data_IF_606346392243
#
_entry.id   IF_606346392243
#
_cell.length_a   1.000
_cell.length_b   1.000
_cell.length_c   1.000
_cell.angle_alpha   90.00
_cell.angle_beta   90.00
_cell.angle_gamma   90.00
#
_symmetry.space_group_name_H-M   'P 1'
#
loop_
_entity.id
_entity.type
_entity.pdbx_description
1 polymer ?
#
# COMPACT_ATOMS: atom_id res chain seq x y z
N UNK A 1 13.83 -2.30 1.21
CA UNK A 1 12.65 -2.39 2.26
C UNK A 1 11.96 -3.38 2.74
N UNK A 2 11.12 -3.94 3.53
CA UNK A 2 10.44 -4.88 3.62
C UNK A 2 9.10 -4.34 4.28
N UNK A 3 8.22 -4.45 3.75
CA UNK A 3 6.83 -3.73 3.76
C UNK A 3 6.36 -4.20 5.52
N UNK A 4 6.17 -6.25 4.84
CA UNK A 4 5.66 -6.54 6.06
C UNK A 4 6.04 -6.10 7.78
N UNK A 5 7.38 -5.78 7.27
CA UNK A 5 7.97 -5.62 8.86
C UNK A 5 7.48 -4.32 8.83
N UNK A 6 7.53 -3.07 8.01
CA UNK A 6 7.02 -1.61 8.18
C UNK A 6 5.36 -1.63 8.58
N UNK A 7 4.97 -2.31 8.37
CA UNK A 7 3.46 -2.36 8.23
C UNK A 7 3.17 -3.22 9.87
N UNK A 8 4.11 -4.37 10.42
CA UNK A 8 4.07 -4.24 11.93
C UNK A 8 4.22 -3.66 12.70
N UNK A 9 5.17 -3.12 12.60
CA UNK A 9 5.62 -2.40 13.42
C UNK A 9 4.69 -0.44 13.62
N UNK A 10 3.92 -0.20 12.30
CA UNK A 10 2.87 0.86 12.37
C UNK A 10 1.71 -0.12 13.37
N UNK A 11 1.34 -1.45 13.44
CA UNK A 11 0.41 -1.93 13.95
C UNK A 11 1.02 -2.16 15.34
N UNK A 12 2.24 -2.76 15.77
CA UNK A 12 2.73 -1.91 17.11
C UNK A 12 2.88 -0.73 17.93
N UNK A 13 3.20 0.19 17.19
CA UNK A 13 2.91 1.75 17.97
C UNK A 13 1.50 1.82 18.18
N UNK A 14 1.14 1.78 17.29
CA UNK A 14 -0.72 2.39 17.42
C UNK A 14 -0.99 2.05 18.93
N UNK A 15 -2.04 2.83 19.41
CA UNK A 15 -2.53 2.58 20.23
C UNK A 15 -4.05 1.75 20.25
N UNK A 16 -4.66 0.65 20.97
CA UNK A 16 -5.77 -0.15 20.36
C UNK A 16 -6.58 0.99 20.03
N UNK A 17 -7.71 1.13 18.87
CA UNK A 17 -8.90 2.11 18.18
C UNK A 17 -7.79 3.19 17.79
N UNK A 18 -6.49 3.06 17.62
CA UNK A 18 -5.27 4.18 16.95
C UNK A 18 -5.77 3.97 15.23
N UNK A 19 -5.60 4.95 14.40
CA UNK A 19 -6.27 4.82 12.69
C UNK A 19 -4.96 5.08 12.09
N UNK A 20 -5.08 4.03 11.33
CA UNK A 20 -3.80 3.63 10.13
C UNK A 20 -4.46 4.43 9.16
N UNK A 21 -3.76 5.82 8.17
CA UNK A 21 -4.10 6.20 7.15
C UNK A 21 -3.00 5.57 6.18
N UNK A 22 -3.15 5.01 4.56
CA UNK A 22 -2.24 4.63 3.85
C UNK A 22 -2.27 5.58 2.23
N UNK A 23 -1.66 6.65 1.99
CA UNK A 23 -1.79 6.31 0.76
C UNK A 23 -0.61 6.51 -0.05
N UNK A 24 -0.04 5.84 -1.00
CA UNK A 24 0.58 4.97 -1.52
C UNK A 24 0.09 4.50 -2.91
N UNK A 25 1.33 4.39 -4.16
CA UNK A 25 1.30 4.17 -5.08
C UNK A 25 1.25 2.30 -5.07
N UNK A 26 -0.29 1.98 -6.44
CA UNK A 26 -0.07 0.18 -6.07
C UNK A 26 0.04 0.15 -7.90
N UNK A 27 0.23 -1.55 -7.68
CA UNK A 27 -0.47 -2.11 -8.71
C UNK A 27 -2.10 -1.77 -9.28
N UNK A 28 -2.25 -1.05 -10.51
CA UNK A 28 -3.36 -0.88 -11.17
C UNK A 28 -4.22 -2.32 -11.61
N UNK A 29 -5.54 -2.28 -11.21
CA UNK A 29 -5.98 -3.45 -11.46
C UNK A 29 -6.61 -3.25 -13.33
N UNK A 30 -6.38 -2.33 -14.29
CA UNK A 30 -6.17 -2.15 -15.09
C UNK A 30 -4.77 -3.14 -15.96
N UNK A 31 -4.55 -4.01 -16.66
CA UNK A 31 -3.73 -4.73 -17.34
C UNK A 31 -2.68 -4.21 -17.75
N UNK A 32 -3.28 -2.85 -18.87
CA UNK A 32 -2.57 -2.62 -20.19
C UNK A 32 -1.53 -1.68 -18.78
N UNK A 33 -2.72 -1.21 -17.95
CA UNK A 33 -1.45 0.39 -17.25
C UNK A 33 -0.78 -0.49 -15.92
N UNK A 34 -1.22 -1.65 -15.29
CA UNK A 34 0.03 -2.35 -14.57
C UNK A 34 1.17 -2.73 -15.31
N UNK A 35 0.87 -3.31 -16.92
CA UNK A 35 2.29 -3.31 -17.34
C UNK A 35 3.42 -2.44 -17.92
N UNK A 36 2.18 -0.74 -18.45
CA UNK A 36 3.33 0.00 -18.22
C UNK A 36 3.95 0.31 -17.12
N UNK A 37 3.15 0.45 -15.64
CA UNK A 37 4.05 0.92 -14.61
C UNK A 37 4.72 -0.57 -14.14
N UNK A 38 4.91 -1.59 -14.53
CA UNK A 38 5.83 -2.45 -14.41
C UNK A 38 6.86 -2.11 -15.06
N UNK A 39 7.67 -1.64 -15.77
CA UNK A 39 8.10 -1.23 -17.08
C UNK A 39 8.76 -0.35 -16.48
N UNK A 40 8.14 1.14 -15.94
CA UNK A 40 8.23 1.96 -14.98
C UNK A 40 9.22 2.12 -13.74
N UNK A 41 8.69 1.20 -13.24
CA UNK A 41 9.65 0.90 -11.97
C UNK A 41 10.18 0.40 -11.78
N UNK A 42 10.90 -0.63 -12.79
CA UNK A 42 12.41 -0.84 -12.82
C UNK A 42 13.37 0.42 -13.04
N UNK A 43 12.80 1.59 -13.68
CA UNK A 43 13.50 3.08 -13.32
C UNK A 43 13.48 3.87 -11.97
N UNK A 44 12.35 4.05 -11.80
CA UNK A 44 12.23 4.15 -10.18
C UNK A 44 12.32 3.52 -9.09
N UNK A 45 12.67 2.21 -8.93
CA UNK A 45 13.26 1.45 -8.39
C UNK A 45 14.62 1.74 -8.08
N UNK A 46 15.33 2.02 -9.40
CA UNK A 46 17.20 2.63 -9.42
C UNK A 46 17.30 3.32 -9.25
N UNK A 47 16.35 5.04 -9.28
CA UNK A 47 16.40 6.18 -9.19
C UNK A 47 16.42 6.43 -7.90
N UNK A 48 15.25 6.40 -7.45
CA UNK A 48 14.69 6.64 -5.92
C UNK A 48 14.42 5.49 -4.99
N UNK A 49 14.33 4.40 -5.65
CA UNK A 49 13.83 3.19 -4.57
C UNK A 49 12.35 2.89 -4.51
N UNK A 50 11.76 3.23 -5.74
CA UNK A 50 10.17 3.27 -5.76
C UNK A 50 9.68 2.44 -6.11
N UNK A 51 8.50 1.61 -5.41
CA UNK A 51 7.97 0.47 -5.79
C UNK A 51 6.57 1.28 -6.22
N UNK A 52 6.18 1.02 -7.57
CA UNK A 52 4.95 1.36 -7.82
C UNK A 52 3.83 0.44 -7.83
N UNK A 53 4.19 -0.96 -7.91
CA UNK A 53 2.96 -1.71 -8.35
C UNK A 53 2.68 -3.00 -7.18
N UNK A 54 3.35 -2.20 -5.85
CA UNK A 54 3.10 -3.14 -4.39
C UNK A 54 1.88 -2.98 -4.40
N UNK A 55 1.49 -3.97 -3.01
CA UNK A 55 -0.04 -3.95 -2.53
C UNK A 55 -0.19 -4.02 -1.63
N UNK A 56 -0.29 -3.09 -0.28
CA UNK A 56 -0.02 -3.21 1.29
C UNK A 56 -1.16 -3.56 1.72
N UNK A 57 -2.47 -3.25 1.05
CA UNK A 57 -3.64 -3.86 2.01
C UNK A 57 -3.52 -5.38 2.11
N UNK A 58 -3.39 -6.56 1.73
CA UNK A 58 -3.68 -7.71 1.84
C UNK A 58 -2.69 -7.89 3.47
N UNK A 59 -1.34 -7.00 3.73
CA UNK A 59 -0.46 -6.75 4.58
C UNK A 59 -0.98 -5.98 6.08
N UNK A 60 -1.72 -5.00 5.84
CA UNK A 60 -2.27 -4.64 6.44
C UNK A 60 -3.63 -5.22 7.18
N UNK A 61 -3.91 -5.68 6.67
CA UNK A 61 -5.06 -6.70 7.38
C UNK A 61 -4.83 -8.11 7.98
N UNK A 62 -3.55 -8.74 7.21
CA UNK A 62 -2.73 -9.73 7.98
C UNK A 62 -1.96 -8.75 9.19
N UNK A 63 -1.99 -7.99 9.17
CA UNK A 63 -1.37 -7.23 10.97
C UNK A 63 -2.38 -7.11 11.83
N UNK A 64 -3.63 -7.15 11.22
CA UNK A 64 -4.45 -7.14 12.20
C UNK A 64 -5.12 -5.93 12.63
N UNK A 65 -4.95 -5.44 11.38
CA UNK A 65 -5.84 -4.02 11.24
C UNK A 65 -7.22 -3.95 10.90
N UNK A 66 -8.62 -3.09 11.12
CA UNK A 66 -9.53 -3.57 10.97
C UNK A 66 -9.64 -2.11 9.59
N UNK A 67 -10.15 -2.48 8.35
CA UNK A 67 -10.37 -1.97 7.25
C UNK A 67 -11.52 -0.99 7.11
N UNK A 68 -11.60 0.03 7.40
CA UNK A 68 -13.06 0.77 7.60
C UNK A 68 -12.80 1.50 5.68
N UNK A 69 -12.22 1.68 5.20
CA UNK A 69 -12.09 2.49 3.73
C UNK A 69 -11.36 2.29 2.78
N UNK A 70 -11.49 1.63 2.22
CA UNK A 70 -10.36 1.84 0.61
C UNK A 70 -11.01 2.41 -0.67
N UNK A 71 -10.25 3.01 -0.86
CA UNK A 71 -10.36 3.77 -2.48
C UNK A 71 -9.00 3.85 -3.03
N UNK A 72 -9.51 3.33 -4.83
CA UNK A 72 -8.42 3.40 -5.85
C UNK A 72 -8.63 4.50 -6.65
N UNK A 73 -7.94 5.33 -7.16
CA UNK A 73 -7.89 6.16 -7.74
C UNK A 73 -6.70 6.61 -8.89
N UNK A 74 -6.60 7.33 -10.22
CA UNK A 74 -6.01 7.56 -10.85
C UNK A 74 -5.55 5.86 -11.81
N UNK A 75 -6.89 5.50 -12.12
CA UNK A 75 -7.34 4.43 -12.72
C UNK A 75 -6.58 2.88 -11.98
N UNK A 76 -6.77 3.19 -10.67
CA UNK A 76 -6.33 1.98 -9.99
C UNK A 76 -4.53 2.21 -9.44
N UNK A 77 -3.82 3.39 -9.78
CA UNK A 77 -2.26 3.03 -9.83
C UNK A 77 -2.53 3.64 -8.37
N UNK A 78 -3.71 4.48 -7.97
CA UNK A 78 -2.74 5.36 -6.19
C UNK A 78 -4.67 4.45 -5.43
N UNK A 79 -4.01 4.05 -4.18
CA UNK A 79 -4.66 3.93 -3.20
C UNK A 79 -4.92 4.06 -1.67
N UNK A 80 -5.66 4.51 -1.49
CA UNK A 80 -6.10 4.95 -0.19
C UNK A 80 -6.89 4.23 0.78
N UNK A 81 -6.34 3.92 1.97
CA UNK A 81 -6.33 2.91 3.36
C UNK A 81 -7.01 3.56 4.83
N UNK A 82 -8.17 3.39 5.27
CA UNK A 82 -8.45 3.99 6.18
C UNK A 82 -8.37 3.08 7.09
N UNK A 83 -7.55 1.89 8.44
CA UNK A 83 -7.96 1.39 8.82
C UNK A 83 -7.66 1.51 10.15
N UNK A 84 -8.38 0.56 10.96
CA UNK A 84 -8.05 0.69 12.89
C UNK A 84 -7.71 -0.03 13.14
N UNK A 85 -6.80 -0.31 14.24
CA UNK A 85 -5.91 -1.10 15.31
C UNK A 85 -7.76 -1.82 16.12
N UNK A 86 -7.67 -3.20 16.25
CA UNK A 86 -8.73 -3.57 16.98
C UNK A 86 -8.11 -3.30 18.47
#
# INVERSE_FOLDING_TARGET
PDERAAIAEMHRVLRPGGKLLLLDHVGSQHRVVHFVQSLLEKLSVRMCGDYQTRRPLPLVEQAGFVVQRQERLKLGMVERVAAVKA
#
